data_IF_597906320167
#
_entry.id   IF_597906320167
#
_cell.length_a   1.000
_cell.length_b   1.000
_cell.length_c   1.000
_cell.angle_alpha   90.00
_cell.angle_beta   90.00
_cell.angle_gamma   90.00
#
_symmetry.space_group_name_H-M   'P 1'
#
loop_
_entity.id
_entity.type
_entity.pdbx_description
1 polymer ?
#
# COMPACT_ATOMS: atom_id res chain seq x y z
N UNK A 1 -33.56 -2.51 2.09
CA UNK A 1 -32.57 -2.80 2.62
C UNK A 1 -31.47 -3.23 2.06
N UNK A 2 -30.85 -2.33 1.12
CA UNK A 2 -29.35 -2.73 1.02
C UNK A 2 -28.21 -3.01 1.54
N UNK A 3 -28.52 -4.11 1.53
CA UNK A 3 -26.94 -5.05 2.46
C UNK A 3 -25.40 -4.89 1.63
N UNK A 4 -25.07 -3.79 2.92
CA UNK A 4 -23.89 -3.53 2.43
C UNK A 4 -22.55 -4.61 2.16
N UNK A 5 -21.99 -4.92 1.20
CA UNK A 5 -21.19 -5.89 1.20
C UNK A 5 -19.84 -5.76 2.41
N UNK A 6 -19.82 -7.29 2.73
CA UNK A 6 -18.43 -7.71 3.69
C UNK A 6 -17.58 -6.67 3.30
N UNK A 7 -16.66 -6.40 4.69
CA UNK A 7 -15.13 -5.63 4.50
C UNK A 7 -14.28 -6.80 4.40
N UNK A 8 -14.64 -7.77 5.27
CA UNK A 8 -14.07 -8.64 5.73
C UNK A 8 -12.94 -9.20 4.68
N UNK A 9 -13.56 -9.84 3.58
CA UNK A 9 -12.76 -10.09 2.34
C UNK A 9 -11.83 -9.41 2.41
N UNK A 10 -12.10 -8.32 1.37
CA UNK A 10 -10.91 -7.36 0.91
C UNK A 10 -9.96 -7.01 2.24
N UNK A 11 -10.04 -6.70 3.25
CA UNK A 11 -8.93 -6.63 4.48
C UNK A 11 -8.63 -7.46 4.70
N UNK A 12 -8.91 -9.27 4.68
CA UNK A 12 -8.16 -9.94 5.31
C UNK A 12 -7.33 -10.52 4.15
N UNK A 13 -7.54 -10.30 2.70
CA UNK A 13 -6.43 -10.55 2.19
C UNK A 13 -5.43 -9.68 2.04
N UNK A 14 -5.93 -8.12 1.68
CA UNK A 14 -5.17 -7.60 1.97
C UNK A 14 -3.99 -7.21 3.80
N UNK A 15 -4.28 -7.87 4.43
CA UNK A 15 -3.48 -8.29 5.44
C UNK A 15 -2.40 -9.58 5.38
N UNK A 16 -3.19 -10.53 4.96
CA UNK A 16 -2.50 -11.69 4.83
C UNK A 16 -1.46 -11.51 3.41
N UNK A 17 -2.03 -10.77 2.26
CA UNK A 17 -0.58 -10.27 1.72
C UNK A 17 0.50 -9.60 1.67
N UNK A 18 0.15 -8.52 2.90
CA UNK A 18 1.65 -8.12 3.21
C UNK A 18 2.16 -8.71 4.43
N UNK A 19 1.72 -9.23 5.04
CA UNK A 19 2.05 -10.06 6.27
C UNK A 19 3.21 -11.07 5.44
N UNK A 20 2.79 -12.20 4.28
CA UNK A 20 3.52 -12.52 3.55
C UNK A 20 4.72 -11.57 2.66
N UNK A 21 4.31 -10.85 2.35
CA UNK A 21 5.41 -9.42 1.56
C UNK A 21 6.15 -9.26 3.01
N UNK A 22 5.73 -8.80 3.69
CA UNK A 22 6.94 -8.07 5.12
C UNK A 22 8.09 -9.47 5.42
N UNK A 23 7.48 -10.28 5.77
CA UNK A 23 7.83 -11.71 6.07
C UNK A 23 9.37 -12.16 4.85
N UNK A 24 8.79 -11.68 3.73
CA UNK A 24 9.28 -11.93 2.67
C UNK A 24 10.93 -11.00 2.40
N UNK A 25 10.31 -9.54 2.68
CA UNK A 25 11.73 -8.39 2.55
C UNK A 25 12.05 -8.41 3.83
N UNK A 26 11.77 -9.35 5.36
CA UNK A 26 13.33 -9.43 6.62
C UNK A 26 13.80 -10.67 5.96
N UNK A 27 13.43 -11.58 5.53
CA UNK A 27 14.13 -12.67 5.05
C UNK A 27 14.69 -12.70 4.18
N UNK A 28 14.43 -13.71 2.45
CA UNK A 28 15.39 -13.60 1.54
C UNK A 28 15.48 -11.82 0.39
N UNK A 29 13.93 -11.03 1.02
CA UNK A 29 14.20 -9.51 0.24
C UNK A 29 15.42 -8.78 0.64
N UNK A 30 16.08 -9.08 2.12
CA UNK A 30 16.88 -8.52 3.02
C UNK A 30 18.42 -8.61 2.03
N UNK A 31 18.66 -9.29 1.68
CA UNK A 31 20.24 -10.14 1.05
C UNK A 31 20.16 -9.98 -0.45
N UNK A 32 18.80 -9.57 -1.24
CA UNK A 32 18.51 -9.68 -2.52
C UNK A 32 19.21 -8.24 -3.04
N UNK A 33 20.34 -8.36 -4.02
CA UNK A 33 20.03 -7.18 -4.85
C UNK A 33 19.53 -7.17 -6.41
N UNK A 34 18.68 -7.99 -6.53
CA UNK A 34 17.66 -7.89 -7.41
C UNK A 34 16.70 -6.98 -7.56
N UNK A 35 16.95 -5.82 -9.08
CA UNK A 35 16.23 -5.28 -9.15
C UNK A 35 14.87 -5.58 -10.40
N UNK A 36 13.31 -4.01 -9.91
CA UNK A 36 12.50 -4.34 -11.22
C UNK A 36 13.23 -3.33 -11.30
N UNK A 37 13.56 -2.95 -12.78
CA UNK A 37 13.43 -2.01 -13.94
C UNK A 37 14.74 -1.52 -12.64
N UNK A 38 14.71 -0.21 -12.26
CA UNK A 38 15.86 0.29 -11.61
C UNK A 38 15.82 0.16 -9.87
N UNK A 39 14.61 -0.20 -9.51
CA UNK A 39 14.14 -0.54 -7.63
C UNK A 39 14.52 -1.91 -7.24
N UNK A 40 15.24 -1.33 -6.03
CA UNK A 40 15.93 -2.77 -5.31
C UNK A 40 14.74 -2.75 -4.07
N UNK A 41 14.85 -3.92 -3.31
CA UNK A 41 13.58 -4.07 -2.38
C UNK A 41 13.24 -3.16 -1.63
N UNK A 42 14.39 -2.41 -1.45
CA UNK A 42 14.54 -1.28 -0.32
C UNK A 42 13.72 -0.20 -0.73
N UNK A 43 13.62 0.54 -2.41
CA UNK A 43 13.38 1.25 -2.89
C UNK A 43 11.70 0.58 -3.01
N UNK A 44 11.19 -0.25 -3.26
CA UNK A 44 10.21 -0.74 -3.20
C UNK A 44 9.09 -0.73 -2.05
N UNK A 45 9.75 -0.92 -0.57
CA UNK A 45 9.44 -1.11 0.07
C UNK A 45 9.12 0.82 0.56
N UNK A 46 9.48 2.01 0.38
CA UNK A 46 9.61 3.37 0.17
C UNK A 46 7.87 3.64 -0.34
N UNK A 47 8.01 3.01 -1.46
CA UNK A 47 6.65 3.58 -1.99
C UNK A 47 5.66 3.36 -1.51
N UNK A 48 5.78 2.03 -1.13
CA UNK A 48 4.05 1.38 -0.10
C UNK A 48 3.66 2.07 1.08
N UNK A 49 4.63 3.24 1.87
CA UNK A 49 4.35 3.77 2.70
C UNK A 49 3.28 4.86 2.88
N UNK A 50 3.20 5.77 1.47
CA UNK A 50 2.68 6.84 0.99
C UNK A 50 1.12 6.22 0.55
N UNK A 51 0.87 5.47 -0.18
CA UNK A 51 -0.17 4.60 -0.32
C UNK A 51 -0.87 3.93 0.37
N UNK A 52 -0.22 3.37 1.79
CA UNK A 52 -0.81 2.65 2.85
C UNK A 52 -1.90 4.32 3.90
N UNK A 53 -1.00 5.06 4.15
CA UNK A 53 -1.31 6.26 4.82
C UNK A 53 -2.10 6.81 4.40
N UNK A 54 -2.26 7.41 2.66
CA UNK A 54 -3.10 7.78 2.02
C UNK A 54 -4.13 7.51 2.02
N UNK A 55 -4.81 6.08 2.11
CA UNK A 55 -5.94 5.10 2.11
C UNK A 55 -6.25 5.29 3.25
N UNK A 56 -5.83 5.26 4.22
CA UNK A 56 -6.19 5.47 5.57
C UNK A 56 -6.84 6.43 5.94
N UNK A 57 -5.92 7.65 5.43
CA UNK A 57 -6.63 8.90 5.65
C UNK A 57 -7.68 8.82 4.68
N UNK A 58 -7.58 8.61 3.66
CA UNK A 58 -8.91 9.06 2.84
C UNK A 58 -10.12 7.53 3.30
N UNK A 59 -9.84 6.41 3.54
CA UNK A 59 -11.18 6.02 4.75
C UNK A 59 -11.63 6.81 5.80
N UNK A 60 -10.95 6.77 6.65
CA UNK A 60 -11.08 7.83 8.39
C UNK A 60 -12.11 9.59 7.28
N UNK A 61 -11.40 9.63 6.47
CA UNK A 61 -12.06 11.38 6.22
C UNK A 61 -13.61 11.27 5.50
N UNK A 62 -13.61 9.94 4.82
CA UNK A 62 -14.62 9.65 4.22
C UNK A 62 -15.69 9.04 5.28
N UNK A 63 -15.52 8.43 6.43
CA UNK A 63 -16.01 8.06 7.29
C UNK A 63 -16.64 8.93 8.44
N UNK A 64 -16.29 9.99 8.00
CA UNK A 64 -16.56 11.10 9.07
C UNK A 64 -17.45 12.46 7.97
N UNK A 65 -18.01 11.92 6.53
CA UNK A 65 -18.12 12.59 5.57
C UNK A 65 -16.99 14.24 5.09
N UNK A 66 -15.61 13.87 5.47
CA UNK A 66 -14.92 14.59 4.88
C UNK A 66 -14.47 14.59 3.03
N UNK A 67 -13.81 15.36 2.70
CA UNK A 67 -13.41 15.27 1.08
C UNK A 67 -12.57 13.89 1.33
N UNK A 68 -12.53 13.40 -0.42
CA UNK A 68 -11.81 12.15 -0.26
C UNK A 68 -10.37 12.74 -1.04
N UNK A 69 -9.32 11.77 -1.03
CA UNK A 69 -7.87 11.76 -0.85
C UNK A 69 -7.72 12.07 -2.14
N UNK A 70 -6.95 13.66 -2.43
CA UNK A 70 -6.52 13.86 -3.61
C UNK A 70 -4.78 13.33 -3.96
N UNK A 71 -4.88 12.67 -4.87
CA UNK A 71 -3.18 12.40 -5.20
C UNK A 71 -2.49 13.19 -5.85
N UNK A 72 -1.72 14.32 -5.55
CA UNK A 72 -1.04 15.45 -6.06
C UNK A 72 -0.61 14.72 -7.89
N UNK A 73 -0.08 13.59 -7.90
CA UNK A 73 0.37 13.50 -9.11
C UNK A 73 0.18 12.16 -9.99
N UNK A 74 0.64 11.10 -10.59
CA UNK A 74 0.83 10.54 -11.24
C UNK A 74 1.82 9.19 -10.33
N UNK A 75 1.46 7.90 -10.43
CA UNK A 75 2.34 6.95 -9.39
C UNK A 75 3.71 7.34 -9.25
N UNK A 76 3.90 7.08 -10.27
CA UNK A 76 5.55 7.44 -10.82
C UNK A 76 5.81 8.60 -9.93
N UNK A 77 5.65 9.70 -10.68
CA UNK A 77 5.88 10.66 -10.16
C UNK A 77 5.95 11.04 -8.26
N UNK A 78 4.74 10.04 -7.80
CA UNK A 78 4.91 10.26 -6.69
C UNK A 78 5.80 9.10 -5.79
N UNK A 79 6.10 8.04 -6.55
CA UNK A 79 7.07 6.97 -6.00
C UNK A 79 8.56 7.65 -5.99
N UNK A 80 8.63 8.32 -7.03
CA UNK A 80 9.79 9.27 -7.19
C UNK A 80 10.34 9.95 -6.52
N UNK A 81 9.21 10.68 -5.56
CA UNK A 81 9.73 11.70 -4.46
C UNK A 81 9.24 11.00 -3.16
N UNK A 82 8.74 9.60 -2.72
CA UNK A 82 8.64 8.60 -1.71
C UNK A 82 10.07 8.54 -1.50
N UNK A 83 10.76 7.62 -2.69
CA UNK A 83 11.80 7.33 -2.68
C UNK A 83 13.17 8.82 -2.35
N UNK A 84 12.76 9.75 -2.59
CA UNK A 84 13.71 10.90 -1.92
C UNK A 84 13.75 11.05 -0.68
N UNK A 85 12.35 10.98 -0.04
CA UNK A 85 11.99 11.52 1.28
C UNK A 85 12.86 10.19 2.19
N UNK A 86 12.35 9.46 1.44
CA UNK A 86 13.23 7.89 2.67
C UNK A 86 14.27 7.59 2.25
N UNK A 87 15.01 8.40 1.59
CA UNK A 87 16.55 7.98 0.93
C UNK A 87 17.24 7.70 2.06
N UNK A 88 17.56 8.60 3.54
CA UNK A 88 18.34 8.74 4.22
C UNK A 88 17.51 7.09 5.47
N UNK A 89 16.73 6.51 5.16
CA UNK A 89 16.30 5.53 6.17
C UNK A 89 16.92 4.49 6.03
N UNK A 90 17.37 3.78 6.66
CA UNK A 90 17.60 2.21 6.86
C UNK A 90 16.69 1.17 6.43
N UNK A 91 16.81 -0.03 5.84
CA UNK A 91 16.04 -0.92 5.66
C UNK A 91 15.12 -1.56 7.26
N UNK A 92 15.98 -1.42 8.00
CA UNK A 92 15.12 -1.45 9.36
C UNK A 92 13.74 -0.48 9.72
N UNK A 93 14.49 0.78 9.68
CA UNK A 93 13.56 1.58 9.87
C UNK A 93 12.29 2.01 8.62
N UNK A 94 12.40 1.16 7.25
CA UNK A 94 11.54 1.15 6.77
C UNK A 94 10.32 0.15 6.29
N UNK A 95 10.79 -0.80 7.26
CA UNK A 95 10.13 -1.90 7.66
C UNK A 95 9.32 -1.65 8.53
N UNK A 96 10.31 -1.36 9.55
CA UNK A 96 9.40 -0.91 10.90
C UNK A 96 8.24 0.43 10.32
N UNK A 97 8.07 1.45 10.03
CA UNK A 97 7.09 1.72 9.00
C UNK A 97 6.32 1.50 8.19
N UNK A 98 6.65 0.57 7.30
CA UNK A 98 5.55 -0.52 6.67
C UNK A 98 4.72 -1.19 7.33
N UNK A 99 5.20 -1.80 8.75
CA UNK A 99 3.79 -2.08 9.27
C UNK A 99 3.38 -1.46 10.79
N UNK A 100 3.62 -0.30 10.67
CA UNK A 100 3.32 0.73 10.86
C UNK A 100 1.88 1.58 10.49
N UNK A 101 1.97 1.95 9.22
CA UNK A 101 1.02 2.17 7.98
C UNK A 101 0.08 1.33 7.41
N UNK A 102 0.46 -0.12 7.52
CA UNK A 102 -0.63 -1.11 7.32
C UNK A 102 -1.42 -0.93 8.55
N UNK A 103 -0.71 -1.19 9.77
CA UNK A 103 -1.95 -1.78 11.18
C UNK A 103 -2.45 -0.15 11.45
N UNK A 104 -2.07 1.30 10.40
CA UNK A 104 -3.13 1.95 10.63
C UNK A 104 -4.20 1.95 9.87
N UNK A 105 -3.76 1.51 8.67
CA UNK A 105 -4.62 1.12 7.05
C UNK A 105 -5.86 0.20 7.61
N UNK A 106 -5.53 -0.85 8.41
CA UNK A 106 -5.90 -1.59 9.21
C UNK A 106 -7.45 -1.51 9.92
N UNK A 107 -7.05 -0.45 10.34
CA UNK A 107 -7.40 0.21 11.90
C UNK A 107 -8.47 1.23 10.99
N UNK A 108 -8.07 1.73 10.01
CA UNK A 108 -9.23 2.86 9.43
C UNK A 108 -10.39 2.03 8.73
N UNK A 109 -9.60 1.01 8.08
CA UNK A 109 -10.53 0.21 7.28
C UNK A 109 -11.63 -0.47 7.82
N UNK A 110 -11.22 -1.49 9.67
CA UNK A 110 -12.09 -1.80 10.03
C UNK A 110 -13.12 -1.07 11.37
N UNK A 111 -13.10 0.34 11.13
CA UNK A 111 -13.67 1.32 11.70
C UNK A 111 -14.66 2.11 10.98
N UNK A 112 -14.84 1.81 9.35
CA UNK A 112 -15.37 2.43 8.69
C UNK A 112 -16.57 2.01 8.63
N UNK A 113 -17.34 2.83 8.67
CA UNK A 113 -19.32 2.13 8.27
C UNK A 113 -19.27 2.09 6.85
N UNK A 114 -18.74 2.11 6.08
CA UNK A 114 -18.80 1.89 4.77
C UNK A 114 -17.85 2.05 4.06
N UNK A 115 -17.09 0.83 3.14
CA UNK A 115 -16.02 0.62 2.70
C UNK A 115 -16.21 1.45 0.94
N UNK A 116 -17.20 1.74 0.81
CA UNK A 116 -18.23 1.98 -0.78
C UNK A 116 -17.98 3.27 -0.90
N UNK A 117 -17.86 4.21 -0.01
CA UNK A 117 -17.76 5.77 0.00
C UNK A 117 -15.96 5.94 -0.83
N UNK A 118 -16.46 7.02 -1.75
CA UNK A 118 -15.14 7.49 -2.48
C UNK A 118 -13.97 7.63 -1.15
N UNK A 119 -13.07 7.46 -1.24
CA UNK A 119 -12.12 7.87 -0.65
C UNK A 119 -10.19 8.38 -1.17
N UNK A 120 -10.97 7.96 -2.34
CA UNK A 120 -9.34 7.88 -3.09
C UNK A 120 -9.50 8.69 -4.64
N UNK A 121 -8.87 9.39 -4.69
CA UNK A 121 -8.76 10.42 -6.38
C UNK A 121 -7.43 10.28 -6.79
N UNK A 122 -7.33 9.55 -8.10
CA UNK A 122 -6.10 9.52 -8.73
C UNK A 122 -6.10 11.33 -9.19
N UNK A 123 -4.42 11.29 -9.78
CA UNK A 123 -4.34 12.89 -10.62
C UNK A 123 -5.20 12.79 -11.79
N UNK A 124 -5.46 11.94 -12.39
CA UNK A 124 -5.98 11.80 -13.49
C UNK A 124 -8.16 11.63 -13.53
N UNK A 125 -8.33 11.83 -12.35
CA UNK A 125 -10.00 12.20 -11.83
C UNK A 125 -10.30 11.00 -11.71
N UNK A 126 -9.78 9.75 -11.50
CA UNK A 126 -10.48 8.75 -11.08
C UNK A 126 -10.91 8.29 -9.60
N UNK A 127 -11.79 7.91 -9.74
CA UNK A 127 -12.39 7.57 -7.55
C UNK A 127 -12.37 6.36 -7.66
N UNK A 128 -11.62 6.36 -6.37
CA UNK A 128 -11.74 4.57 -5.60
C UNK A 128 -12.49 4.65 -4.61
N UNK A 129 -13.30 3.62 -4.01
CA UNK A 129 -13.49 3.66 -2.91
C UNK A 129 -12.50 2.75 -1.96
N UNK A 130 -13.37 2.90 -0.51
CA UNK A 130 -11.74 1.99 -0.01
C UNK A 130 -11.78 0.60 -0.12
N UNK A 131 -13.09 0.62 -0.48
CA UNK A 131 -12.72 -1.33 -0.92
C UNK A 131 -12.00 -1.70 -1.96
N UNK A 132 -12.19 -0.78 -3.37
CA UNK A 132 -11.01 -0.90 -4.73
C UNK A 132 -9.89 -0.52 -4.24
N UNK A 133 -9.01 0.22 -3.38
CA UNK A 133 -7.86 0.61 -2.50
C UNK A 133 -7.24 -0.64 -2.03
N UNK A 134 -8.27 -1.29 -0.70
CA UNK A 134 -7.76 -2.46 -0.82
C UNK A 134 -7.27 -3.44 -1.05
N UNK A 135 -8.06 -3.74 -2.18
CA UNK A 135 -7.63 -4.33 -3.25
C UNK A 135 -6.68 -4.51 -4.07
N UNK A 136 -6.78 -3.28 -4.53
CA UNK A 136 -5.12 -2.68 -5.15
C UNK A 136 -4.69 -2.51 -4.53
N UNK A 137 -4.17 -2.05 -3.20
CA UNK A 137 -2.93 -2.47 -2.42
C UNK A 137 -2.75 -4.16 -2.65
N UNK A 138 -3.20 -4.82 -2.18
CA UNK A 138 -3.32 -6.37 -2.17
C UNK A 138 -2.73 -6.63 -3.00
N UNK A 139 -3.19 -6.27 -4.75
CA UNK A 139 -2.64 -7.09 -6.02
C UNK A 139 -1.29 -6.29 -6.19
N UNK A 140 -0.78 -4.88 -5.91
CA UNK A 140 0.33 -4.15 -6.10
C UNK A 140 1.30 -4.52 -4.84
N UNK A 141 1.46 -5.25 -3.93
CA UNK A 141 2.16 -6.02 -3.07
C UNK A 141 2.78 -7.10 -3.57
N UNK A 142 1.32 -8.34 -3.84
CA UNK A 142 1.71 -9.43 -4.44
C UNK A 142 2.64 -9.41 -5.96
N UNK A 143 2.64 -8.62 -6.56
CA UNK A 143 3.17 -8.00 -7.78
C UNK A 143 4.73 -8.02 -7.88
N UNK A 144 5.18 -7.00 -6.93
CA UNK A 144 6.37 -6.25 -6.69
C UNK A 144 7.07 -7.33 -6.12
N UNK A 145 6.67 -8.10 -5.10
CA UNK A 145 7.89 -8.90 -4.31
C UNK A 145 7.49 -10.04 -5.71
N UNK A 146 6.63 -10.46 -5.88
CA UNK A 146 6.69 -11.77 -7.12
C UNK A 146 7.86 -11.36 -8.13
N UNK A 147 7.73 -9.85 -8.86
CA UNK A 147 8.99 -9.32 -9.51
C UNK A 147 10.23 -9.26 -9.05
N UNK A 148 10.36 -8.90 -8.16
CA UNK A 148 11.41 -9.08 -7.12
C UNK A 148 11.96 -10.84 -7.00
N UNK A 149 11.22 -11.12 -6.62
CA UNK A 149 11.10 -13.13 -6.41
C UNK A 149 11.99 -13.89 -7.55
N UNK A 150 11.45 -13.28 -9.06
CA UNK A 150 11.69 -13.79 -9.93
C UNK A 150 12.97 -13.20 -10.32
N UNK A 151 13.35 -12.17 -10.32
CA UNK A 151 14.47 -11.27 -10.35
C UNK A 151 15.63 -11.68 -10.00
N UNK A 152 15.12 -12.40 -8.31
CA UNK A 152 16.64 -12.48 -7.61
C UNK A 152 16.86 -14.20 -7.89
N UNK A 153 15.87 -15.15 -8.33
CA UNK A 153 15.46 -16.38 -9.24
C UNK A 153 16.72 -16.44 -10.62
N UNK A 154 16.61 -15.24 -11.39
CA UNK A 154 17.20 -15.35 -12.45
C UNK A 154 18.82 -15.42 -12.49
N UNK A 155 19.20 -15.48 -11.31
CA UNK A 155 20.75 -15.58 -11.25
C UNK A 155 21.29 -16.80 -11.31
#
# INVERSE_FOLDING_TARGET
MTTTPSKDGPLTELDRVVRDALAWFEGPGRATDARVDRWQARDVLMHFLYFHDATAWGIESAAHGGPVWPVPADSDAVNEVCRRLHEHESYDELLAQARQAHARLLHAARRAPDLERPCFQRAAGEVLTGRQRLELLARHWAEHVRELQQAAGRR
#
